data_IF_312269109679
#
_entry.id   IF_312269109679
#
_cell.length_a   1.000
_cell.length_b   1.000
_cell.length_c   1.000
_cell.angle_alpha   90.00
_cell.angle_beta   90.00
_cell.angle_gamma   90.00
#
_symmetry.space_group_name_H-M   'P 1'
#
loop_
_entity.id
_entity.type
_entity.pdbx_description
1 polymer ?
#
# COMPACT_ATOMS: atom_id res chain seq x y z
N UNK A 1 7.87 -25.58 -4.62
CA UNK A 1 7.84 -23.66 -4.91
C UNK A 1 6.66 -23.90 -3.31
N UNK A 2 7.65 -22.49 -3.00
CA UNK A 2 6.57 -21.92 -1.66
C UNK A 2 5.21 -21.50 -1.78
N UNK A 3 4.23 -22.45 -1.14
CA UNK A 3 3.09 -22.53 -1.47
C UNK A 3 2.28 -20.84 -0.92
N UNK A 4 1.42 -20.44 -1.62
CA UNK A 4 0.78 -19.71 -2.13
C UNK A 4 0.01 -18.85 -1.01
N UNK A 5 -0.08 -19.73 0.14
CA UNK A 5 -0.83 -19.19 1.67
C UNK A 5 0.54 -18.34 2.60
N UNK A 6 1.73 -18.57 1.94
CA UNK A 6 2.85 -18.09 2.56
C UNK A 6 3.38 -16.36 2.05
N UNK A 7 2.71 -16.37 0.89
CA UNK A 7 2.99 -14.71 0.11
C UNK A 7 2.20 -13.46 1.56
N UNK A 8 2.94 -12.56 1.38
CA UNK A 8 3.19 -11.41 2.32
C UNK A 8 2.66 -10.25 1.50
N UNK A 9 2.44 -9.31 1.82
CA UNK A 9 2.66 -7.86 1.10
C UNK A 9 2.96 -6.74 2.50
N UNK A 10 3.27 -5.62 2.18
CA UNK A 10 3.19 -4.63 3.02
C UNK A 10 2.29 -3.87 3.01
N UNK A 11 1.57 -3.21 4.13
CA UNK A 11 0.17 -2.30 3.70
C UNK A 11 0.88 -1.08 5.13
N UNK A 12 0.70 0.34 4.09
CA UNK A 12 0.70 1.30 5.59
C UNK A 12 0.00 1.95 5.52
N UNK A 13 -0.99 2.51 6.56
CA UNK A 13 -1.84 3.55 6.69
C UNK A 13 -1.20 4.61 7.05
N UNK A 14 -1.53 5.85 6.10
CA UNK A 14 -0.76 7.30 5.87
C UNK A 14 -1.74 7.86 7.02
N UNK A 15 -1.17 9.22 7.19
CA UNK A 15 -1.69 9.77 8.16
C UNK A 15 -2.86 10.07 8.87
N UNK A 16 -3.46 11.00 6.84
CA UNK A 16 -5.00 10.75 6.62
C UNK A 16 -6.04 9.55 7.21
N UNK A 17 -5.38 8.26 7.05
CA UNK A 17 -6.32 7.28 7.48
C UNK A 17 -6.65 6.91 9.13
N UNK A 18 -5.07 7.72 9.70
CA UNK A 18 -5.31 7.72 10.87
C UNK A 18 -6.45 8.92 11.40
N UNK A 19 -5.62 10.15 11.18
CA UNK A 19 -6.46 11.15 11.54
C UNK A 19 -8.16 11.62 11.58
N UNK A 20 -8.69 9.93 10.47
CA UNK A 20 -10.15 9.86 10.26
C UNK A 20 -10.62 8.69 10.83
N UNK A 21 -9.64 8.20 11.87
CA UNK A 21 -10.39 7.12 12.27
C UNK A 21 -10.85 5.71 11.55
N UNK A 22 -10.00 5.49 10.55
CA UNK A 22 -10.22 4.52 9.92
C UNK A 22 -9.36 3.29 10.13
N UNK A 23 -8.48 3.06 11.08
CA UNK A 23 -7.77 2.22 11.58
C UNK A 23 -8.36 0.81 11.33
N UNK A 24 -9.40 0.68 12.52
CA UNK A 24 -10.47 -0.82 12.65
C UNK A 24 -10.78 -0.65 10.97
N UNK A 25 -11.45 -0.04 10.07
CA UNK A 25 -12.18 -0.11 8.74
C UNK A 25 -11.19 -0.41 8.23
N UNK A 26 -9.83 -0.66 7.92
CA UNK A 26 -8.98 -0.50 6.84
C UNK A 26 -8.52 -1.86 7.37
N UNK A 27 -8.41 -2.51 8.88
CA UNK A 27 -7.99 -3.72 8.94
C UNK A 27 -8.89 -4.42 8.81
N UNK A 28 -10.25 -4.32 9.36
CA UNK A 28 -11.37 -5.23 9.13
C UNK A 28 -11.71 -5.39 7.34
N UNK A 29 -10.93 -4.53 6.19
CA UNK A 29 -11.57 -4.95 4.96
C UNK A 29 -10.57 -6.33 4.68
N UNK A 30 -9.49 -6.48 4.85
CA UNK A 30 -8.82 -7.21 4.84
C UNK A 30 -8.47 -8.30 5.71
N UNK A 31 -8.86 -8.89 7.28
CA UNK A 31 -9.35 -9.87 7.70
C UNK A 31 -10.80 -10.61 7.34
N UNK A 32 -11.49 -9.27 6.99
CA UNK A 32 -12.51 -10.40 6.39
C UNK A 32 -12.64 -11.19 5.13
N UNK A 33 -11.52 -11.00 4.47
CA UNK A 33 -10.79 -11.91 3.34
C UNK A 33 -10.42 -13.01 3.72
N UNK A 34 -9.74 -13.29 5.12
CA UNK A 34 -9.08 -14.26 5.54
C UNK A 34 -7.92 -13.79 5.42
N UNK A 35 -7.13 -13.12 5.29
CA UNK A 35 -5.73 -12.36 5.50
C UNK A 35 -5.46 -12.62 6.82
N UNK A 36 -4.13 -12.79 7.21
CA UNK A 36 -3.35 -13.03 8.39
C UNK A 36 -2.30 -11.56 8.49
N UNK A 37 -2.34 -11.08 9.81
CA UNK A 37 -1.94 -10.02 10.27
C UNK A 37 -0.50 -10.64 10.91
N UNK A 38 0.39 -10.48 10.39
CA UNK A 38 1.58 -11.26 11.13
C UNK A 38 2.39 -9.94 11.41
N UNK A 39 2.43 -8.92 10.98
CA UNK A 39 3.35 -8.21 11.74
C UNK A 39 2.50 -6.57 11.80
N UNK A 40 2.68 -5.59 13.18
CA UNK A 40 1.43 -4.43 13.37
C UNK A 40 2.92 -3.68 13.89
N UNK A 41 3.17 -2.46 13.60
CA UNK A 41 3.70 -1.11 14.26
C UNK A 41 3.15 0.51 13.99
N UNK A 42 2.69 0.63 14.87
CA UNK A 42 2.92 2.65 15.01
C UNK A 42 4.12 3.40 15.37
N UNK A 43 4.14 4.25 14.04
CA UNK A 43 5.44 5.06 14.58
C UNK A 43 5.05 6.03 13.72
N UNK A 44 6.06 7.75 13.96
CA UNK A 44 6.34 8.59 13.13
C UNK A 44 7.68 8.27 12.26
N UNK A 45 7.22 7.89 10.66
CA UNK A 45 8.42 7.96 10.31
C UNK A 45 9.22 9.16 10.30
N UNK A 46 10.62 9.16 9.36
CA UNK A 46 11.74 9.41 9.79
C UNK A 46 11.90 10.14 7.63
N UNK A 47 11.71 11.27 7.48
CA UNK A 47 12.06 11.54 5.97
C UNK A 47 13.15 10.49 5.08
N UNK A 48 14.25 10.24 5.67
CA UNK A 48 15.15 9.40 5.16
C UNK A 48 14.67 8.01 4.97
N UNK A 49 13.45 7.51 5.96
CA UNK A 49 13.01 6.04 5.77
C UNK A 49 11.83 5.84 4.50
N UNK A 50 11.18 6.98 4.35
CA UNK A 50 10.42 7.28 3.58
C UNK A 50 11.11 7.69 1.76
N UNK A 51 11.94 8.22 1.95
CA UNK A 51 12.92 8.83 0.93
C UNK A 51 13.28 7.43 0.57
N UNK A 52 14.02 6.74 0.86
CA UNK A 52 14.39 4.84 0.82
C UNK A 52 13.18 3.98 -0.09
N UNK A 53 12.12 4.12 1.16
CA UNK A 53 11.09 3.59 0.98
C UNK A 53 10.36 3.34 -0.85
N UNK A 54 10.62 4.84 -1.41
CA UNK A 54 9.74 4.77 -2.47
C UNK A 54 11.52 4.67 -3.75
N UNK A 55 12.40 4.58 -2.94
CA UNK A 55 13.62 4.47 -3.96
C UNK A 55 14.67 2.90 -3.89
N UNK A 56 13.68 1.92 -3.42
CA UNK A 56 14.37 1.15 -3.18
C UNK A 56 14.72 -0.01 -4.37
N UNK A 57 13.99 0.09 -5.44
CA UNK A 57 14.06 -0.32 -6.75
C UNK A 57 15.10 1.13 -7.21
N UNK A 58 16.14 0.80 -8.22
CA UNK A 58 16.91 1.83 -9.00
C UNK A 58 16.15 2.37 -10.01
N UNK A 59 15.32 1.87 -10.79
CA UNK A 59 14.55 2.12 -11.93
C UNK A 59 13.52 2.89 -11.45
N UNK A 60 12.88 3.08 -9.98
CA UNK A 60 11.87 3.74 -9.91
C UNK A 60 11.27 4.85 -10.21
N UNK A 61 12.20 6.26 -9.87
CA UNK A 61 12.34 7.19 -10.19
C UNK A 61 12.27 7.48 -12.61
N UNK A 62 12.80 6.86 -13.08
CA UNK A 62 12.69 6.67 -14.06
C UNK A 62 11.49 6.08 -14.60
N UNK A 63 11.08 5.09 -14.54
CA UNK A 63 8.97 4.37 -14.60
C UNK A 63 8.63 5.06 -14.36
N UNK A 64 8.43 5.27 -12.82
CA UNK A 64 7.23 6.18 -12.29
C UNK A 64 7.26 7.78 -12.77
N UNK A 65 8.52 8.89 -13.14
CA UNK A 65 8.65 9.80 -13.91
C UNK A 65 7.75 9.40 -15.36
N UNK A 66 8.75 8.74 -16.06
CA UNK A 66 8.03 8.30 -17.66
C UNK A 66 6.28 8.55 -17.21
N UNK A 67 6.31 7.41 -16.38
CA UNK A 67 4.55 6.61 -16.30
C UNK A 67 3.70 8.60 -16.00
N UNK A 68 3.78 9.39 -15.29
CA UNK A 68 3.75 10.54 -14.29
C UNK A 68 3.29 11.30 -15.91
N UNK A 69 4.74 11.80 -17.22
CA UNK A 69 4.84 12.62 -18.10
C UNK A 69 3.47 11.52 -18.81
N UNK A 70 3.32 11.07 -19.21
CA UNK A 70 2.69 9.82 -20.06
C UNK A 70 1.25 10.07 -19.79
N UNK A 71 0.76 9.93 -18.14
CA UNK A 71 -0.17 10.48 -17.55
C UNK A 71 -1.09 12.11 -17.61
N UNK A 72 0.20 12.45 -17.92
CA UNK A 72 -0.62 13.82 -18.32
C UNK A 72 -1.00 14.47 -19.95
N UNK A 73 0.01 13.85 -20.69
CA UNK A 73 -0.06 14.02 -22.06
C UNK A 73 -1.41 13.26 -22.39
N UNK A 74 -1.89 11.57 -22.26
CA UNK A 74 -2.66 11.11 -22.45
C UNK A 74 -4.06 12.44 -22.24
N UNK A 75 -4.47 12.86 -20.77
CA UNK A 75 -5.00 13.90 -20.36
C UNK A 75 -5.13 14.89 -20.99
N UNK A 76 -4.11 15.24 -22.40
CA UNK A 76 -4.07 16.48 -22.73
C UNK A 76 -3.66 17.66 -22.32
N UNK A 77 -3.06 17.43 -20.98
CA UNK A 77 -2.36 18.31 -19.76
C UNK A 77 -0.76 18.37 -19.95
N UNK A 78 -0.28 19.85 -19.87
CA UNK A 78 1.02 19.91 -19.59
C UNK A 78 1.98 18.96 -18.22
N UNK A 79 2.49 18.47 -18.47
CA UNK A 79 3.18 17.80 -17.39
C UNK A 79 4.24 18.84 -16.24
N UNK A 80 4.12 18.56 -14.97
CA UNK A 80 4.93 20.06 -14.57
C UNK A 80 6.40 20.31 -14.49
N UNK A 81 7.05 18.99 -15.42
CA UNK A 81 8.46 19.55 -15.83
C UNK A 81 8.28 18.20 -17.10
N UNK A 82 9.49 18.52 -17.83
CA UNK A 82 9.67 17.39 -18.86
C UNK A 82 10.62 16.45 -19.14
N UNK A 83 11.39 16.16 -17.47
CA UNK A 83 12.82 15.49 -17.03
C UNK A 83 11.93 14.62 -16.48
N UNK A 84 12.28 13.11 -16.18
CA UNK A 84 11.85 12.22 -15.47
C UNK A 84 12.05 12.48 -13.89
N UNK A 85 13.13 12.86 -14.27
CA UNK A 85 13.82 13.25 -12.66
C UNK A 85 13.43 14.09 -11.83
N UNK A 86 13.40 15.36 -12.85
CA UNK A 86 12.66 16.69 -12.11
C UNK A 86 11.20 16.20 -11.16
N UNK A 87 10.24 15.65 -12.38
CA UNK A 87 9.07 14.92 -11.72
C UNK A 87 9.59 13.90 -10.20
N UNK A 88 9.94 13.15 -10.27
CA UNK A 88 10.00 12.03 -9.81
C UNK A 88 10.66 13.25 -8.33
N UNK A 89 11.77 13.91 -8.29
CA UNK A 89 11.67 14.96 -7.54
C UNK A 89 10.77 15.40 -6.63
N UNK A 90 9.75 16.46 -7.31
CA UNK A 90 8.70 16.82 -6.51
C UNK A 90 7.87 16.31 -6.07
N UNK A 91 7.47 14.68 -6.93
CA UNK A 91 6.69 14.09 -6.75
C UNK A 91 7.06 13.00 -5.16
N UNK A 92 8.20 13.25 -4.91
CA UNK A 92 9.08 12.22 -3.69
C UNK A 92 9.06 13.43 -2.48
N UNK A 93 9.07 14.78 -2.72
CA UNK A 93 9.03 15.50 -1.78
C UNK A 93 7.62 15.63 -1.17
N UNK A 94 6.75 16.12 -1.89
CA UNK A 94 5.25 15.75 -1.95
C UNK A 94 5.31 14.62 -0.93
N UNK A 95 5.39 13.16 -1.34
CA UNK A 95 5.25 11.79 -0.52
C UNK A 95 5.69 12.25 0.48
N UNK A 96 7.17 12.38 0.95
CA UNK A 96 7.53 12.61 2.01
C UNK A 96 6.86 13.76 3.18
N UNK A 97 6.40 14.64 2.58
CA UNK A 97 6.02 16.07 3.42
C UNK A 97 4.73 15.21 3.89
N UNK A 98 3.90 14.32 3.26
CA UNK A 98 2.63 13.44 3.37
C UNK A 98 2.84 12.78 4.46
N UNK A 99 3.66 11.67 4.42
CA UNK A 99 3.53 10.96 5.39
C UNK A 99 4.54 11.12 6.73
N UNK A 100 5.34 11.96 6.77
CA UNK A 100 5.95 12.28 7.60
C UNK A 100 4.85 13.50 8.40
N UNK A 101 3.93 13.81 8.18
CA UNK A 101 2.71 15.38 8.45
C UNK A 101 2.05 14.78 10.09
N UNK A 102 2.50 13.39 10.68
CA UNK A 102 1.68 12.45 11.27
C UNK A 102 2.16 11.14 11.69
N UNK A 103 1.52 10.46 12.48
CA UNK A 103 1.76 8.64 12.59
C UNK A 103 1.41 8.16 11.32
N UNK A 104 2.22 7.08 11.04
CA UNK A 104 1.68 6.10 9.98
C UNK A 104 1.43 4.32 11.03
N UNK A 105 0.67 3.43 10.55
CA UNK A 105 0.73 1.87 10.79
C UNK A 105 1.35 1.49 9.51
N UNK A 106 2.46 0.66 10.32
CA UNK A 106 2.87 -0.05 9.54
C UNK A 106 2.34 -1.54 9.28
N UNK A 107 1.78 -2.29 8.37
CA UNK A 107 1.09 -4.19 8.37
C UNK A 107 2.12 -5.12 7.38
N UNK A 108 2.26 -5.83 7.97
CA UNK A 108 2.23 -7.15 7.26
C UNK A 108 1.34 -8.19 7.16
N UNK A 109 0.88 -8.48 5.95
CA UNK A 109 -0.46 -9.04 5.53
C UNK A 109 0.08 -10.73 5.04
N UNK A 110 -0.61 -11.57 5.34
CA UNK A 110 -0.14 -12.85 4.78
C UNK A 110 -0.83 -13.57 4.16
N UNK A 111 -1.20 -14.12 2.83
CA UNK A 111 -2.53 -15.27 2.71
C UNK A 111 -2.06 -15.47 1.35
N UNK A 112 -3.42 -16.24 0.26
CA UNK A 112 -3.01 -16.81 -0.78
C UNK A 112 -2.92 -15.26 -1.11
N UNK A 113 -2.23 -14.97 -2.65
CA UNK A 113 -2.39 -13.95 -3.35
C UNK A 113 -2.49 -12.67 -2.65
N UNK A 114 -1.67 -12.28 -1.39
CA UNK A 114 -1.76 -11.38 -0.08
C UNK A 114 -1.60 -9.90 -1.27
N UNK A 115 -0.39 -10.04 -1.98
CA UNK A 115 -0.02 -8.39 -2.92
C UNK A 115 -1.51 -8.54 -3.96
N UNK A 116 -2.14 -9.42 -4.51
CA UNK A 116 -3.18 -8.61 -5.77
C UNK A 116 -4.37 -8.71 -4.46
N UNK A 117 -4.77 -9.66 -3.73
CA UNK A 117 -6.07 -9.22 -3.10
C UNK A 117 -6.00 -8.05 -2.44
N UNK A 118 -4.74 -7.30 -1.60
CA UNK A 118 -4.95 -6.46 -0.99
C UNK A 118 -5.24 -5.23 -2.35
N UNK A 119 -4.30 -5.02 -3.29
CA UNK A 119 -4.11 -4.45 -3.43
C UNK A 119 -5.98 -3.86 -4.71
N UNK A 120 -6.64 -5.43 -5.05
CA UNK A 120 -8.04 -5.10 -4.97
C UNK A 120 -9.35 -4.80 -4.52
N UNK A 121 -8.65 -5.09 -3.02
CA UNK A 121 -9.35 -4.38 -1.71
C UNK A 121 -9.54 -3.04 -1.36
N UNK A 122 -7.78 -2.07 -1.93
CA UNK A 122 -7.55 -1.10 -1.87
C UNK A 122 -8.00 -0.24 -2.32
N UNK A 123 -8.48 -0.58 -4.11
CA UNK A 123 -8.33 0.57 -4.55
C UNK A 123 -7.48 1.28 -5.49
N UNK A 124 -7.67 1.89 -6.83
CA UNK A 124 -6.58 2.50 -7.50
C UNK A 124 -5.96 3.18 -6.73
N UNK A 125 -4.63 3.90 -7.68
CA UNK A 125 -4.30 4.74 -6.95
C UNK A 125 -4.80 6.10 -6.53
N UNK A 126 -5.44 6.45 -7.62
CA UNK A 126 -7.16 8.20 -7.74
C UNK A 126 -8.06 7.47 -7.39
N UNK A 127 -8.36 7.73 -5.88
CA UNK A 127 -9.73 7.30 -5.60
C UNK A 127 -11.12 8.08 -6.37
N UNK A 128 -11.03 8.96 -6.27
CA UNK A 128 -11.68 9.39 -8.01
C UNK A 128 -12.59 8.14 -9.24
N UNK A 129 -10.96 7.51 -9.46
CA UNK A 129 -11.49 6.90 -10.48
C UNK A 129 -11.33 5.32 -9.95
N UNK A 130 -11.32 5.04 -8.58
CA UNK A 130 -11.43 3.92 -7.80
C UNK A 130 -13.03 3.03 -7.35
N UNK A 131 -13.37 2.09 -7.59
CA UNK A 131 -14.83 1.57 -7.40
C UNK A 131 -15.21 1.50 -6.22
N UNK A 132 -16.83 1.32 -6.16
CA UNK A 132 -17.49 1.15 -4.88
C UNK A 132 -17.37 0.41 -4.14
N UNK A 133 -16.90 -0.14 -3.13
CA UNK A 133 -16.81 -1.18 -2.54
C UNK A 133 -15.01 -1.28 -1.66
N UNK A 134 -14.14 -0.79 -2.34
CA UNK A 134 -12.78 -0.61 -2.02
C UNK A 134 -12.85 0.75 -0.95
N UNK A 135 -11.56 0.49 -0.40
CA UNK A 135 -10.64 0.87 0.70
C UNK A 135 -11.11 2.60 -0.04
N UNK A 136 -10.66 3.34 -1.24
CA UNK A 136 -10.59 4.26 -1.81
C UNK A 136 -11.34 4.89 -2.22
N UNK A 137 -12.33 4.05 -2.94
CA UNK A 137 -13.73 4.41 -3.45
C UNK A 137 -14.66 4.77 -2.12
N UNK A 138 -14.93 4.25 -1.37
CA UNK A 138 -15.88 4.43 -0.22
C UNK A 138 -15.41 5.52 0.65
N UNK A 139 -14.31 5.63 1.08
CA UNK A 139 -13.17 6.64 2.30
C UNK A 139 -13.11 7.89 1.66
N UNK A 140 -12.55 8.07 0.05
CA UNK A 140 -12.04 9.41 -0.16
C UNK A 140 -12.76 9.77 -1.30
N UNK A 141 -12.03 11.09 -1.42
CA UNK A 141 -12.97 12.14 -2.46
C UNK A 141 -11.75 13.06 -2.84
N UNK A 142 -10.50 12.21 -3.16
CA UNK A 142 -9.66 13.20 -3.82
C UNK A 142 -9.55 12.73 -4.66
N UNK A 143 -8.67 13.49 -5.59
CA UNK A 143 -8.27 13.24 -7.22
C UNK A 143 -7.27 14.35 -7.71
N UNK A 144 -6.10 13.19 -8.86
CA UNK A 144 -5.04 14.01 -8.84
C UNK A 144 -5.71 15.42 -9.87
N UNK A 145 -6.72 15.80 -10.25
CA UNK A 145 -6.82 17.39 -10.47
C UNK A 145 -6.46 18.20 -9.55
N UNK A 146 -7.40 17.78 -7.95
CA UNK A 146 -6.92 18.49 -6.79
C UNK A 146 -5.68 18.74 -6.27
N UNK A 147 -4.99 17.19 -6.60
CA UNK A 147 -3.73 17.46 -6.05
C UNK A 147 -2.92 18.32 -6.76
N UNK A 148 -2.99 18.27 -8.59
CA UNK A 148 -2.70 19.34 -9.15
C UNK A 148 -2.49 21.05 -8.68
N UNK A 149 -3.71 21.09 -8.04
CA UNK A 149 -4.22 22.46 -8.09
C UNK A 149 -3.56 22.87 -7.01
N UNK A 150 -3.00 21.80 -5.62
CA UNK A 150 -3.18 22.22 -4.36
C UNK A 150 -1.56 21.94 -4.19
N UNK A 151 -0.47 21.58 -5.12
CA UNK A 151 0.84 21.22 -5.43
C UNK A 151 0.73 19.93 -4.57
N UNK A 152 0.35 18.46 -3.85
CA UNK A 152 0.68 17.81 -3.09
C UNK A 152 0.16 17.10 -3.25
N UNK A 153 0.61 15.63 -2.44
CA UNK A 153 0.38 14.32 -3.12
C UNK A 153 -1.04 14.03 -2.88
N UNK A 154 -1.17 12.37 -3.80
CA UNK A 154 -2.85 12.27 -3.24
C UNK A 154 -2.83 11.68 -1.76
N UNK A 155 -4.06 12.16 -1.20
CA UNK A 155 -4.33 11.64 0.02
C UNK A 155 -5.21 10.48 -0.30
N UNK A 156 -4.61 9.26 -0.53
CA UNK A 156 -5.46 8.03 -0.32
C UNK A 156 -5.40 6.82 0.86
N UNK A 157 -4.87 7.27 1.43
CA UNK A 157 -5.34 6.69 3.16
C UNK A 157 -4.53 5.62 3.12
N UNK A 158 -3.99 4.81 2.17
CA UNK A 158 -3.13 3.74 2.30
C UNK A 158 -2.61 3.12 1.33
N UNK A 159 -0.85 2.73 1.73
CA UNK A 159 0.02 2.38 0.70
C UNK A 159 0.02 0.77 0.28
N UNK A 160 0.05 0.29 -0.47
CA UNK A 160 0.24 -1.53 -0.21
C UNK A 160 1.29 -1.88 -1.69
N UNK A 161 1.87 -2.62 -1.15
CA UNK A 161 3.04 -2.76 -2.16
C UNK A 161 2.36 -3.37 -4.02
N UNK A 162 3.26 -2.89 -4.80
CA UNK A 162 2.75 -3.42 -6.04
C UNK A 162 2.90 -4.69 -6.55
N UNK A 163 3.89 -5.69 -6.17
CA UNK A 163 4.16 -6.71 -6.51
C UNK A 163 4.90 -7.61 -5.23
N UNK A 164 5.07 -8.67 -5.61
CA UNK A 164 5.45 -9.66 -4.59
C UNK A 164 6.92 -9.18 -4.15
N UNK A 165 8.26 -8.92 -5.35
CA UNK A 165 9.22 -8.77 -5.01
C UNK A 165 9.32 -7.37 -3.98
N UNK A 166 8.47 -6.25 -4.72
CA UNK A 166 8.50 -4.78 -3.70
C UNK A 166 8.14 -4.93 -2.26
N UNK A 167 6.86 -5.87 -2.31
CA UNK A 167 6.52 -6.37 -0.97
C UNK A 167 7.64 -6.79 -0.22
N UNK A 168 8.72 -8.12 -0.89
CA UNK A 168 9.55 -8.72 0.15
C UNK A 168 10.73 -7.64 0.64
N UNK A 169 10.93 -6.74 -0.28
CA UNK A 169 12.00 -5.66 -0.31
C UNK A 169 11.45 -4.71 0.88
N UNK A 170 10.12 -4.07 0.31
CA UNK A 170 9.82 -3.25 1.46
C UNK A 170 9.33 -3.56 3.19
N UNK A 171 8.89 -5.05 2.99
CA UNK A 171 8.78 -5.62 4.77
C UNK A 171 10.37 -5.81 5.47
N UNK A 172 11.55 -5.64 4.53
CA UNK A 172 12.78 -5.85 4.90
C UNK A 172 13.50 -4.64 5.68
N UNK A 173 13.03 -3.51 4.58
CA UNK A 173 12.62 -2.39 4.88
C UNK A 173 12.10 -1.12 6.11
N UNK A 174 10.69 -2.30 6.62
CA UNK A 174 10.08 -1.30 7.31
C UNK A 174 10.39 -1.96 8.70
N UNK A 175 10.55 -3.55 8.87
CA UNK A 175 10.22 -4.54 9.69
C UNK A 175 11.79 -5.37 9.82
N UNK A 176 11.96 -5.19 11.35
CA UNK A 176 13.05 -7.02 11.59
C UNK A 176 12.03 -7.84 11.28
N UNK A 177 13.26 -9.10 11.07
CA UNK A 177 12.74 -10.53 11.25
C UNK A 177 11.84 -10.99 12.23
N UNK A 178 12.66 -10.60 13.69
CA UNK A 178 12.02 -10.53 14.96
C UNK A 178 10.56 -10.33 14.87
N UNK A 179 10.02 -9.32 14.18
CA UNK A 179 8.78 -8.51 14.66
C UNK A 179 7.44 -9.19 13.65
N UNK A 180 8.46 -10.35 13.05
CA UNK A 180 7.08 -11.04 12.13
C UNK A 180 6.68 -12.19 12.83
N UNK A 181 5.72 -12.32 13.24
CA UNK A 181 5.62 -13.17 14.43
C UNK A 181 4.59 -14.62 13.39
N UNK A 182 5.00 -15.85 13.57
CA UNK A 182 4.59 -16.74 12.83
C UNK A 182 3.56 -17.39 13.94
N UNK A 183 2.15 -17.63 13.48
CA UNK A 183 1.02 -18.46 13.87
C UNK A 183 -0.06 -18.94 13.13
N UNK A 184 -0.45 -19.63 13.81
CA UNK A 184 -1.66 -20.51 12.91
C UNK A 184 -3.40 -19.76 13.30
N UNK A 185 -3.93 -19.69 12.78
CA UNK A 185 -5.31 -19.25 12.43
C UNK A 185 -6.15 -20.29 12.41
N UNK A 186 -7.19 -20.92 12.93
CA UNK A 186 -8.19 -21.48 12.89
C UNK A 186 -8.53 -21.70 11.21
N UNK A 187 -9.30 -20.48 10.77
CA UNK A 187 -9.18 -20.20 9.48
C UNK A 187 -8.71 -20.61 8.33
N UNK A 188 -7.26 -20.98 8.56
CA UNK A 188 -6.29 -21.86 7.80
C UNK A 188 -6.29 -22.78 7.15
N UNK A 189 -7.35 -23.85 8.02
CA UNK A 189 -7.70 -24.79 8.38
C UNK A 189 -8.63 -25.20 7.35
N UNK A 190 -9.75 -23.88 6.95
CA UNK A 190 -10.95 -24.13 6.25
C UNK A 190 -10.36 -23.67 4.76
N UNK A 191 -9.54 -22.65 4.83
CA UNK A 191 -8.84 -21.87 3.50
C UNK A 191 -7.29 -23.14 2.74
N UNK A 192 -7.32 -23.76 3.31
CA UNK A 192 -5.90 -24.13 3.00
C UNK A 192 -5.91 -25.72 3.22
N UNK A 193 -6.61 -26.36 3.68
CA UNK A 193 -6.76 -27.75 4.14
C UNK A 193 -7.21 -28.69 2.87
N UNK A 194 -6.61 -29.59 1.89
CA UNK A 194 -7.50 -29.83 0.91
C UNK A 194 -8.51 -30.81 1.41
N UNK A 195 -8.33 -31.42 2.33
CA UNK A 195 -9.78 -32.62 2.56
C UNK A 195 -10.71 -32.00 3.61
N UNK A 196 -10.47 -30.76 4.02
CA UNK A 196 -11.07 -30.28 5.29
C UNK A 196 -10.91 -31.29 6.27
N UNK A 197 -10.13 -32.07 6.87
CA UNK A 197 -10.42 -33.04 7.36
C UNK A 197 -10.79 -32.20 9.19
N UNK A 198 -11.14 -33.25 9.92
CA UNK A 198 -12.01 -32.78 11.47
C UNK A 198 -12.70 -31.95 10.73
N UNK A 199 -13.55 -31.56 10.20
CA UNK A 199 -14.55 -30.78 10.33
C UNK A 199 -16.01 -32.18 11.06
N UNK A 200 -15.91 -33.15 10.68
CA UNK A 200 -17.12 -34.03 11.00
C UNK A 200 -16.12 -34.71 12.41
N UNK A 201 -16.79 -34.78 13.59
CA UNK A 201 -16.54 -35.69 15.03
C UNK A 201 -17.18 -37.02 14.48
#
# INVERSE_FOLDING_TARGET
MKHYKHERTLVIIKPDGIQRSLIGEIIKRYERSGLKLVAIKMMVATPELIEKHYTLDPAWRKVTGEKTIKGYLDKGLKPPANDPQEITRILLEHLIKYITSGPVIAMVWQGAHAVQIIRKLTGGTEPLMSDVGTIRGDYVLDSYQMTDADGRAVRNLVHASGSVKEAEDEIKHWFDSKEIINYKLIQEQILYDVNMDGIIE
#
